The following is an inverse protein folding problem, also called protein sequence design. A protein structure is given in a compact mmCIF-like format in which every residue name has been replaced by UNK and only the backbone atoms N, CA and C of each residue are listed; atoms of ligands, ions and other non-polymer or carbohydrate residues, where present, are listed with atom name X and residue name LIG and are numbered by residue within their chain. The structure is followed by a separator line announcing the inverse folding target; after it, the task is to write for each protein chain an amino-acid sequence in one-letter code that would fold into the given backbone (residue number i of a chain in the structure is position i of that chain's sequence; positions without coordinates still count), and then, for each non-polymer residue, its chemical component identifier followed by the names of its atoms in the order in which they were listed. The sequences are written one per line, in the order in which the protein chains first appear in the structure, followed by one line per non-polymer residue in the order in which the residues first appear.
data_IF_926747024074
#
_entry.id   IF_926747024074
#
_cell.length_a   1.000
_cell.length_b   1.000
_cell.length_c   1.000
_cell.angle_alpha   90.00
_cell.angle_beta   90.00
_cell.angle_gamma   90.00
#
_symmetry.space_group_name_H-M   'P 1'
#
loop_
_entity.id
_entity.type
_entity.pdbx_description
1 polymer ?
#
# COMPACT_ATOMS: atom_id res chain seq x y z
N UNK A 1 3.46 -0.36 -2.09
CA UNK A 1 3.01 0.65 -3.25
C UNK A 1 2.24 1.45 -1.80
N UNK A 2 1.04 1.56 -1.38
CA UNK A 2 0.07 1.18 -1.04
C UNK A 2 -0.46 2.64 -0.31
N UNK A 3 1.10 3.41 0.35
CA UNK A 3 1.20 4.58 1.07
C UNK A 3 0.95 5.94 0.34
N UNK A 4 1.42 5.58 -1.04
CA UNK A 4 0.98 7.09 -2.03
C UNK A 4 -0.65 7.37 -2.14
N UNK A 5 -1.59 6.56 -2.03
CA UNK A 5 -3.15 7.01 -1.77
C UNK A 5 -3.31 7.08 -0.50
N UNK A 6 -2.68 7.33 0.37
CA UNK A 6 -2.44 7.58 1.87
C UNK A 6 -1.88 9.29 2.00
N UNK A 7 -0.75 8.96 1.77
CA UNK A 7 -0.56 11.08 1.26
C UNK A 7 -0.97 11.39 0.55
N UNK A 8 -1.56 10.80 -0.61
CA UNK A 8 -1.61 11.43 -1.51
C UNK A 8 -3.20 12.27 -0.51
N UNK A 9 -4.01 11.25 -0.43
CA UNK A 9 -5.22 11.86 0.64
C UNK A 9 -5.27 12.81 1.06
N UNK A 10 -4.06 12.60 2.28
CA UNK A 10 -3.64 13.73 2.97
C UNK A 10 -3.35 15.38 2.45
N UNK A 11 -2.45 14.82 1.35
CA UNK A 11 -2.18 15.96 0.54
C UNK A 11 -3.02 17.12 0.60
N UNK A 12 -4.20 16.28 0.02
CA UNK A 12 -5.65 17.10 -0.35
C UNK A 12 -6.33 17.47 0.92
N UNK A 13 -6.09 17.31 1.63
CA UNK A 13 -6.76 17.92 2.86
C UNK A 13 -7.72 16.96 3.70
N UNK A 14 -7.48 15.35 3.04
CA UNK A 14 -8.20 14.38 4.12
C UNK A 14 -7.17 14.03 5.12
N UNK A 15 -7.81 13.80 6.27
CA UNK A 15 -7.20 13.20 7.74
C UNK A 15 -7.63 11.77 7.70
N UNK A 16 -6.30 11.62 7.04
CA UNK A 16 -6.01 10.10 6.43
C UNK A 16 -5.32 8.86 7.90
N UNK A 17 -6.36 7.60 7.83
CA UNK A 17 -5.20 6.61 8.92
C UNK A 17 -4.44 6.07 7.94
N UNK A 18 -3.38 5.09 7.30
CA UNK A 18 -2.54 4.41 6.91
C UNK A 18 -2.41 3.07 8.54
N UNK A 19 -2.91 2.12 8.25
CA UNK A 19 -3.14 0.55 8.49
C UNK A 19 -2.11 -0.22 8.30
N UNK A 20 -0.90 -0.63 8.70
CA UNK A 20 0.30 -1.30 8.15
C UNK A 20 0.60 -2.68 8.97
N UNK A 21 0.06 -3.62 8.71
CA UNK A 21 0.39 -4.93 9.74
C UNK A 21 2.47 -4.89 9.63
N UNK A 22 2.85 -4.61 9.09
CA UNK A 22 4.32 -4.66 8.75
C UNK A 22 4.98 -3.29 9.32
N UNK A 23 6.29 -3.73 9.91
CA UNK A 23 7.23 -2.99 10.60
C UNK A 23 7.54 -1.90 9.88
N UNK A 24 7.91 -1.93 8.61
CA UNK A 24 8.23 -0.75 7.80
C UNK A 24 7.23 -0.43 6.25
N UNK A 25 7.20 0.81 5.85
CA UNK A 25 7.02 0.90 4.65
C UNK A 25 7.43 0.27 3.54
N UNK A 26 6.72 -0.09 2.78
CA UNK A 26 7.40 -0.36 1.26
C UNK A 26 6.92 -1.55 0.29
N UNK A 27 6.42 -2.63 1.37
CA UNK A 27 6.14 -3.80 1.27
C UNK A 27 7.59 -4.71 0.20
N UNK A 28 7.53 -5.27 -1.16
CA UNK A 28 8.19 -5.88 -1.34
C UNK A 28 9.27 -4.89 -2.06
N UNK A 29 9.32 -3.72 -1.65
CA UNK A 29 10.57 -2.67 -2.16
C UNK A 29 10.89 -2.00 -0.86
N UNK A 30 10.33 -2.84 0.21
CA UNK A 30 11.04 -2.35 1.91
C UNK A 30 12.52 -3.04 1.76
N UNK A 31 13.33 -3.25 2.99
CA UNK A 31 14.39 -3.99 3.06
C UNK A 31 13.80 -5.14 3.87
N UNK A 32 12.52 -5.53 3.93
CA UNK A 32 12.42 -7.04 4.62
C UNK A 32 12.44 -7.98 3.03
N UNK A 33 11.54 -7.45 2.00
CA UNK A 33 11.84 -8.02 0.07
C UNK A 33 12.93 -7.86 -0.31
N UNK A 34 13.37 -6.77 0.17
CA UNK A 34 14.76 -6.20 -1.19
C UNK A 34 14.03 -5.94 -2.98
N UNK A 35 12.83 -6.18 -3.31
CA UNK A 35 12.82 -5.76 -4.77
C UNK A 35 12.64 -4.02 -4.98
N UNK A 36 13.65 -4.04 -5.64
CA UNK A 36 13.28 -2.64 -6.22
C UNK A 36 12.21 -2.03 -6.90
N UNK A 37 12.11 -0.93 -7.33
CA UNK A 37 10.69 -0.34 -7.64
C UNK A 37 11.40 -0.22 -9.68
N UNK A 38 10.42 -0.78 -10.34
CA UNK A 38 10.64 -1.27 -11.72
C UNK A 38 9.74 -0.91 -12.19
N UNK A 39 9.28 -0.47 -13.60
CA UNK A 39 8.28 -0.43 -14.24
C UNK A 39 8.75 0.80 -15.45
N UNK A 40 8.35 2.35 -15.96
CA UNK A 40 9.11 2.75 -17.10
C UNK A 40 10.08 3.20 -16.30
N UNK A 41 11.35 2.12 -16.54
CA UNK A 41 12.52 2.91 -15.93
C UNK A 41 13.77 2.90 -17.28
N UNK A 42 13.25 2.92 -18.27
CA UNK A 42 13.55 3.52 -19.29
C UNK A 42 14.61 4.67 -19.53
N UNK A 43 14.65 5.53 -18.77
CA UNK A 43 15.13 6.84 -19.14
C UNK A 43 16.87 6.80 -19.24
N UNK A 44 17.10 5.18 -19.36
CA UNK A 44 18.93 5.81 -19.26
C UNK A 44 18.33 5.49 -21.11
N UNK A 45 17.56 4.73 -22.23
CA UNK A 45 17.52 5.10 -23.11
C UNK A 45 16.37 6.21 -24.14
N UNK A 46 15.54 6.28 -22.98
CA UNK A 46 14.33 7.41 -23.27
C UNK A 46 14.08 8.49 -21.96
N UNK A 47 14.57 9.42 -21.82
CA UNK A 47 14.56 10.19 -20.76
C UNK A 47 12.77 10.82 -20.22
N UNK A 48 12.24 10.23 -21.61
CA UNK A 48 11.20 10.47 -21.04
C UNK A 48 10.30 9.49 -20.60
N UNK A 49 10.81 8.25 -20.34
CA UNK A 49 10.10 7.02 -19.80
C UNK A 49 10.50 6.82 -18.88
N UNK A 50 9.76 7.42 -17.82
CA UNK A 50 9.78 7.40 -16.14
C UNK A 50 8.58 7.51 -15.18
N UNK A 51 8.40 6.65 -14.41
CA UNK A 51 7.56 6.95 -13.31
C UNK A 51 7.35 8.52 -13.01
N UNK A 52 6.08 9.33 -12.85
CA UNK A 52 5.79 10.27 -12.36
C UNK A 52 4.94 10.46 -11.11
N UNK A 53 4.70 11.20 -10.72
CA UNK A 53 4.16 11.82 -8.84
C UNK A 53 5.19 11.64 -8.04
N UNK A 54 4.69 11.31 -7.31
CA UNK A 54 5.27 10.49 -5.72
C UNK A 54 5.92 9.80 -6.03
N UNK A 55 6.11 8.62 -6.73
CA UNK A 55 7.47 7.69 -6.88
C UNK A 55 7.83 8.22 -7.35
N UNK A 56 8.08 9.09 -8.51
CA UNK A 56 9.43 10.04 -8.63
C UNK A 56 10.07 10.62 -7.57
N UNK A 57 9.31 11.39 -6.63
CA UNK A 57 9.38 12.31 -5.35
C UNK A 57 10.48 11.38 -4.85
N UNK A 58 9.69 9.90 -4.24
CA UNK A 58 10.19 9.15 -3.47
C UNK A 58 11.90 8.74 -4.03
N UNK A 59 11.56 8.62 -5.37
CA UNK A 59 12.79 7.79 -6.28
C UNK A 59 13.98 8.77 -6.03
N UNK A 60 13.78 10.27 -5.78
CA UNK A 60 14.91 11.64 -6.11
C UNK A 60 15.20 12.19 -5.36
N UNK A 61 14.56 11.70 -3.94
CA UNK A 61 14.46 11.48 -2.25
C UNK A 61 15.96 10.49 -2.36
N UNK A 62 15.46 9.41 -2.38
CA UNK A 62 16.64 8.19 -1.83
C UNK A 62 18.11 8.31 -2.58
N UNK A 63 17.63 9.08 -4.07
CA UNK A 63 18.96 9.16 -4.56
C UNK A 63 19.90 10.22 -4.55
N UNK A 64 19.29 11.19 -3.76
CA UNK A 64 20.26 12.28 -3.57
C UNK A 64 20.84 12.16 -2.26
N UNK A 65 20.13 10.93 -1.44
CA UNK A 65 20.73 10.82 0.29
C UNK A 65 20.98 9.28 0.19
N UNK A 66 21.18 8.37 -0.36
CA UNK A 66 21.09 7.23 -0.86
C UNK A 66 22.30 6.88 -1.66
N UNK A 67 23.86 7.06 -1.51
CA UNK A 67 24.36 6.39 -2.73
C UNK A 67 25.00 5.13 -2.80
N UNK A 68 24.87 4.48 -1.49
CA UNK A 68 25.00 2.76 -1.51
C UNK A 68 23.68 1.97 -1.65
N UNK A 69 22.52 2.69 -2.40
CA UNK A 69 21.33 2.01 -2.33
C UNK A 69 21.05 1.17 -0.90
N UNK A 70 21.37 1.39 0.16
CA UNK A 70 20.72 0.71 1.18
C UNK A 70 19.47 0.78 1.68
N UNK A 71 18.65 -0.51 1.52
CA UNK A 71 17.39 -0.74 1.81
C UNK A 71 17.04 0.43 3.20
N UNK A 72 17.28 -0.07 3.89
CA UNK A 72 17.33 0.18 5.22
C UNK A 72 16.91 1.89 5.34
N UNK A 73 18.03 2.49 4.90
CA UNK A 73 18.06 4.04 4.61
C UNK A 73 16.62 4.54 3.24
N UNK A 74 15.87 3.73 2.63
CA UNK A 74 15.28 3.68 1.94
C UNK A 74 14.02 3.33 2.48
N UNK A 75 13.88 2.82 3.39
CA UNK A 75 12.53 2.81 4.29
C UNK A 75 12.66 3.39 4.83
N UNK A 76 13.53 4.34 5.88
CA UNK A 76 13.97 6.06 6.57
C UNK A 76 13.25 6.91 5.61
N UNK A 77 13.66 6.94 4.16
CA UNK A 77 12.94 8.02 3.11
C UNK A 77 11.48 7.65 2.99
N UNK A 78 10.72 6.86 3.04
CA UNK A 78 9.41 6.48 3.22
C UNK A 78 8.62 6.69 4.48
N UNK A 79 9.12 6.48 5.51
CA UNK A 79 8.93 6.81 6.71
C UNK A 79 8.83 8.69 6.91
N UNK A 80 9.90 9.28 6.68
CA UNK A 80 10.04 10.36 6.93
C UNK A 80 8.90 11.13 5.59
N UNK A 81 8.58 10.49 4.35
CA UNK A 81 7.38 11.02 4.02
C UNK A 81 6.36 11.35 4.16
N UNK A 82 6.06 10.15 5.09
CA UNK A 82 5.01 9.53 5.24
C UNK A 82 4.30 10.77 6.74
N UNK A 83 5.71 10.70 7.76
CA UNK A 83 5.60 11.82 8.52
C UNK A 83 5.50 13.20 8.55
N UNK A 84 5.82 13.15 7.25
CA UNK A 84 5.84 14.84 7.08
C UNK A 84 4.24 15.38 6.95
N UNK A 85 3.37 14.59 6.76
CA UNK A 85 1.98 14.42 5.98
C UNK A 85 1.45 14.87 7.41
N UNK A 86 0.65 15.98 7.69
CA UNK A 86 0.14 16.62 9.05
C UNK A 86 -1.53 15.73 9.15
N UNK A 87 -1.91 15.15 8.33
CA UNK A 87 -3.26 15.22 8.25
C UNK A 87 -3.28 13.64 8.07
N UNK A 88 -1.95 12.59 8.22
CA UNK A 88 -1.46 11.36 8.15
C UNK A 88 -1.25 10.81 9.26
N UNK A 89 -1.97 10.16 10.01
CA UNK A 89 -1.58 8.98 11.04
C UNK A 89 -1.06 7.82 10.57
N UNK A 90 0.09 7.05 10.71
CA UNK A 90 0.55 6.08 10.17
C UNK A 90 0.45 4.84 11.52
N UNK A 91 -0.08 3.71 11.37
CA UNK A 91 0.05 2.77 12.64
C UNK A 91 0.37 1.24 11.90
N UNK A 92 1.96 1.01 12.76
CA UNK A 92 2.56 0.35 12.34
C UNK A 92 2.36 -0.94 13.06
N UNK A 93 2.56 -2.20 12.32
CA UNK A 93 2.88 -3.96 13.11
C UNK A 93 0.84 -3.73 13.32
N UNK A 94 0.05 -3.14 13.12
CA UNK A 94 -1.31 -3.43 12.98
C UNK A 94 -2.20 -4.19 12.25
N UNK A 95 -2.31 -5.33 11.96
CA UNK A 95 -3.23 -5.62 11.76
C UNK A 95 -4.57 -5.78 11.78
N UNK A 96 -5.70 -5.69 10.45
CA UNK A 96 -7.09 -5.66 10.28
C UNK A 96 -7.41 -7.73 10.94
N UNK A 97 -8.38 -7.77 11.58
CA UNK A 97 -8.81 -9.06 12.08
C UNK A 97 -10.19 -9.10 11.82
N UNK A 98 -11.05 -8.05 11.81
CA UNK A 98 -12.47 -7.75 11.64
C UNK A 98 -13.08 -6.96 10.95
N UNK A 99 -14.32 -6.66 10.33
CA UNK A 99 -14.95 -5.69 9.92
C UNK A 99 -16.41 -5.53 10.45
N UNK A 100 -16.76 -4.16 10.41
CA UNK A 100 -18.23 -3.91 10.61
C UNK A 100 -19.11 -3.53 9.75
N UNK A 101 -19.83 -3.98 9.29
CA UNK A 101 -20.56 -3.30 7.96
C UNK A 101 -22.38 -3.50 8.94
N UNK A 102 -22.67 -2.18 8.23
CA UNK A 102 -24.76 -1.51 8.06
C UNK A 102 -24.85 -1.38 7.08
N UNK A 103 -26.11 -2.09 6.00
CA UNK A 103 -26.77 -1.54 5.07
C UNK A 103 -25.62 -1.68 3.82
N UNK A 104 -24.76 -2.78 3.87
CA UNK A 104 -24.32 -2.99 2.82
C UNK A 104 -22.43 -1.58 2.58
N UNK A 105 -22.13 -1.52 3.43
CA UNK A 105 -21.52 -0.35 4.07
C UNK A 105 -20.77 -0.54 5.61
N UNK A 106 -19.49 -0.79 4.88
CA UNK A 106 -18.48 -0.73 6.18
C UNK A 106 -18.53 0.49 7.03
N UNK A 107 -18.98 0.40 8.55
CA UNK A 107 -18.72 1.61 9.32
C UNK A 107 -17.55 1.68 10.07
N UNK A 108 -16.63 0.53 10.47
CA UNK A 108 -15.68 0.38 10.91
C UNK A 108 -14.88 -0.98 10.81
N UNK A 109 -13.30 -1.09 10.75
CA UNK A 109 -12.52 -2.19 10.74
C UNK A 109 -12.18 -2.19 12.35
N UNK A 110 -12.13 -3.44 13.03
CA UNK A 110 -11.13 -3.63 14.27
C UNK A 110 -9.45 -4.38 13.64
N UNK A 111 -8.67 -3.63 14.32
CA UNK A 111 -7.14 -4.33 14.43
C UNK A 111 -6.34 -4.39 15.42
N UNK A 112 -5.44 -5.00 15.58
CA UNK A 112 -4.51 -5.45 16.37
C UNK A 112 -3.76 -5.05 16.54
N UNK A 113 -2.54 -4.18 17.40
CA UNK A 113 -1.32 -4.09 17.05
C UNK A 113 -0.46 -4.78 17.88
N UNK A 114 0.39 -5.68 17.06
CA UNK A 114 1.14 -6.66 17.87
C UNK A 114 1.96 -6.05 18.85
N UNK A 115 2.91 -5.27 18.21
CA UNK A 115 3.75 -4.58 19.45
C UNK A 115 3.74 -3.75 20.39
N UNK A 116 2.25 -3.38 20.59
CA UNK A 116 1.52 -2.60 21.71
C UNK A 116 0.53 -3.70 22.15
N UNK A 117 0.37 -4.81 22.09
CA UNK A 117 -1.03 -5.46 22.11
C UNK A 117 -2.19 -4.47 22.33
N UNK A 118 -1.90 -3.71 21.87
CA UNK A 118 -3.46 -2.61 21.65
C UNK A 118 -4.60 -3.21 20.91
N UNK A 119 -5.75 -3.19 21.04
CA UNK A 119 -7.01 -3.22 19.71
C UNK A 119 -7.25 -1.80 19.64
N UNK A 120 -7.34 -1.76 18.41
CA UNK A 120 -8.18 -0.25 17.42
C UNK A 120 -9.59 -0.80 17.04
N UNK A 121 -10.19 0.42 16.90
CA UNK A 121 -11.31 0.57 15.89
C UNK A 121 -11.30 1.90 15.83
N UNK A 122 -11.09 1.69 14.21
CA UNK A 122 -11.23 2.55 13.54
C UNK A 122 -12.48 3.02 12.51
N UNK A 123 -12.89 4.13 12.64
CA UNK A 123 -14.33 4.45 12.01
C UNK A 123 -13.82 5.46 10.88
N UNK A 124 -14.26 5.51 9.98
CA UNK A 124 -13.84 6.54 8.62
C UNK A 124 -15.36 6.67 7.64
N UNK A 125 -15.65 7.32 6.52
CA UNK A 125 -16.73 7.70 5.82
C UNK A 125 -16.36 6.71 4.42
N UNK A 126 -14.86 6.51 4.75
CA UNK A 126 -14.18 5.40 3.17
C UNK A 126 -13.28 4.80 3.84
N UNK A 127 -12.99 3.58 3.21
CA UNK A 127 -12.09 2.41 3.07
C UNK A 127 -11.50 2.05 2.17
N UNK A 128 -10.11 2.61 2.29
CA UNK A 128 -9.85 1.81 0.90
C UNK A 128 -8.72 0.33 1.27
N UNK A 129 -9.09 -0.61 0.60
CA UNK A 129 -8.22 -2.02 0.57
C UNK A 129 -6.99 -1.59 -0.28
N UNK A 130 -5.88 -1.53 0.77
CA UNK A 130 -4.78 -1.92 0.09
C UNK A 130 -4.10 -2.90 0.52
N UNK A 131 -4.55 -4.33 0.91
CA UNK A 131 -3.64 -5.12 1.39
C UNK A 131 -3.49 -6.62 0.84
N UNK A 132 -3.23 -5.73 -0.78
CA UNK A 132 -3.03 -6.99 -1.96
C UNK A 132 -3.58 -8.40 -1.86
N UNK A 133 -4.45 -8.66 -0.75
CA UNK A 133 -5.22 -9.76 -0.54
C UNK A 133 -6.76 -9.59 -1.11
N UNK A 134 -6.94 -8.57 -0.84
CA UNK A 134 -8.39 -8.00 -0.51
C UNK A 134 -8.92 -8.46 0.39
N UNK A 135 -8.26 -8.24 1.31
CA UNK A 135 -8.86 -8.80 2.80
C UNK A 135 -9.45 -8.07 3.46
N UNK A 136 -9.81 -6.78 3.57
CA UNK A 136 -10.89 -5.83 3.49
C UNK A 136 -12.20 -6.03 2.91
N UNK A 137 -12.19 -6.49 1.45
CA UNK A 137 -13.62 -6.61 0.38
C UNK A 137 -13.65 -7.82 0.90
N UNK A 138 -13.06 -9.14 0.97
CA UNK A 138 -13.14 -10.24 1.75
C UNK A 138 -13.88 -10.76 2.80
N UNK A 139 -13.42 -10.05 4.32
CA UNK A 139 -14.21 -9.73 5.62
C UNK A 139 -15.57 -8.57 5.67
N UNK A 140 -16.03 -7.42 4.29
CA UNK A 140 -16.95 -7.18 4.17
C UNK A 140 -17.89 -7.95 3.59
N UNK A 141 -17.92 -9.28 3.15
CA UNK A 141 -18.63 -9.98 2.29
C UNK A 141 -18.85 -9.55 0.64
N UNK A 142 -18.00 -8.72 -0.09
CA UNK A 142 -17.73 -8.11 -1.62
C UNK A 142 -17.52 -9.94 -2.09
N UNK A 143 -17.89 -9.63 -3.08
CA UNK A 143 -18.33 -10.92 -3.97
C UNK A 143 -16.12 -11.22 -4.50
N UNK A 144 -15.65 -12.12 -4.83
CA UNK A 144 -14.12 -12.24 -4.80
C UNK A 144 -13.78 -12.93 -5.89
N UNK A 145 -12.78 -13.64 -6.61
CA UNK A 145 -12.28 -14.91 -7.29
C UNK A 145 -11.25 -15.04 -6.76
N UNK A 146 -10.92 -16.55 -6.96
CA UNK A 146 -9.93 -16.69 -6.50
C UNK A 146 -8.74 -17.89 -7.46
N UNK A 147 -7.16 -17.52 -7.96
CA UNK A 147 -6.92 -18.71 -8.65
C UNK A 147 -7.01 -17.61 -10.34
N UNK A 148 -6.52 -18.30 -11.19
CA UNK A 148 -6.69 -17.65 -12.56
C UNK A 148 -7.58 -18.53 -13.46
N UNK A 149 -8.42 -17.63 -14.31
CA UNK A 149 -9.21 -17.97 -14.98
C UNK A 149 -9.02 -18.65 -15.79
N UNK A 150 -9.62 -19.58 -16.58
CA UNK A 150 -9.23 -20.29 -17.89
C UNK A 150 -9.73 -19.32 -18.78
N UNK A 151 -8.98 -19.75 -20.45
CA UNK A 151 -8.85 -18.88 -21.12
C UNK A 151 -10.52 -18.85 -22.11
N UNK A 152 -10.79 -20.07 -21.53
CA UNK A 152 -12.66 -19.93 -22.28
C UNK A 152 -13.41 -19.22 -21.72
N UNK A 153 -13.00 -18.73 -20.57
CA UNK A 153 -14.30 -18.04 -19.90
C UNK A 153 -13.76 -16.31 -20.38
N UNK A 154 -12.26 -15.70 -20.29
CA UNK A 154 -12.19 -14.24 -21.50
C UNK A 154 -11.37 -14.85 -22.71
N UNK A 155 -11.12 -15.56 -23.32
CA UNK A 155 -10.51 -15.74 -24.67
C UNK A 155 -8.83 -14.80 -24.20
N UNK A 156 -8.43 -15.56 -23.15
CA UNK A 156 -6.82 -14.72 -23.42
C UNK A 156 -6.05 -15.87 -23.79
N UNK A 157 -5.18 -15.35 -24.55
CA UNK A 157 -3.88 -16.37 -24.96
C UNK A 157 -3.35 -16.77 -23.93
N UNK A 158 -2.96 -16.51 -22.72
CA UNK A 158 -1.94 -17.31 -22.16
C UNK A 158 -2.72 -17.68 -20.68
N UNK A 159 -3.90 -17.32 -20.84
CA UNK A 159 -4.69 -18.42 -19.02
C UNK A 159 -4.29 -19.36 -19.67
N UNK A 160 -4.48 -20.60 -18.26
CA UNK A 160 -4.11 -21.82 -18.74
C UNK A 160 -5.93 -22.22 -19.25
N UNK A 161 -5.63 -23.41 -19.51
CA UNK A 161 -6.68 -24.34 -20.27
C UNK A 161 -7.82 -24.51 -18.89
N UNK A 162 -7.01 -24.80 -17.67
CA UNK A 162 -8.65 -25.17 -16.65
C UNK A 162 -8.05 -24.33 -15.11
#
# INVERSE_FOLDING_TARGET
MYKRQAITAARHGTRTALIHARPVLGGNASSEIRIHISGADQSLKQPDYAEGGLVYELMSENKAHNDTFNYSFWDTVLFEKAKAEPLLDVYFNTAMYDVETLNDRIIAIRCFQETTEMRYRFTAPVFADCTGNGTLGFFAGAEFRQGSESKYEFGEPHAPEK
#
